data_IF_914415936888
#
_entry.id   IF_914415936888
#
_cell.length_a   1.000
_cell.length_b   1.000
_cell.length_c   1.000
_cell.angle_alpha   90.00
_cell.angle_beta   90.00
_cell.angle_gamma   90.00
#
_symmetry.space_group_name_H-M   'P 1'
#
loop_
_entity.id
_entity.type
_entity.pdbx_description
1 polymer ?
#
# COMPACT_ATOMS: atom_id res chain seq x y z
N UNK A 1 22.54 -27.33 -0.84
CA UNK A 1 21.84 -26.69 0.55
C UNK A 1 22.34 -24.88 1.06
N UNK A 2 21.16 -24.55 -0.34
CA UNK A 2 21.00 -23.21 -0.35
C UNK A 2 19.47 -22.59 -0.81
N UNK A 3 18.78 -23.80 -0.96
CA UNK A 3 17.48 -23.22 -1.54
C UNK A 3 16.42 -23.30 -0.58
N UNK A 4 16.04 -23.20 0.76
CA UNK A 4 15.18 -22.50 1.89
C UNK A 4 15.26 -21.15 1.87
N UNK A 5 15.86 -20.52 1.75
CA UNK A 5 16.26 -18.92 2.15
C UNK A 5 15.15 -17.78 1.26
N UNK A 6 15.18 -18.46 -0.24
CA UNK A 6 14.29 -17.56 -0.86
C UNK A 6 12.82 -18.04 -0.78
N UNK A 7 12.26 -19.04 -0.17
CA UNK A 7 10.81 -18.87 -0.50
C UNK A 7 10.40 -18.20 0.92
N UNK A 8 10.99 -18.46 1.69
CA UNK A 8 11.13 -17.71 3.33
C UNK A 8 10.81 -16.46 3.20
N UNK A 9 11.89 -15.47 2.38
CA UNK A 9 12.11 -13.98 2.10
C UNK A 9 10.78 -13.56 1.02
N UNK A 10 10.27 -14.29 0.09
CA UNK A 10 9.36 -14.21 -0.70
C UNK A 10 7.99 -14.04 0.37
N UNK A 11 8.06 -15.19 0.89
CA UNK A 11 7.07 -15.22 2.36
C UNK A 11 6.54 -13.95 2.66
N UNK A 12 7.83 -13.47 3.57
CA UNK A 12 7.59 -12.49 4.54
C UNK A 12 7.35 -11.28 3.69
N UNK A 13 7.72 -10.80 2.57
CA UNK A 13 7.36 -9.97 1.74
C UNK A 13 6.18 -10.11 1.52
N UNK A 14 5.49 -10.64 0.87
CA UNK A 14 3.81 -11.03 0.78
C UNK A 14 3.07 -10.87 1.94
N UNK A 15 3.81 -11.45 3.20
CA UNK A 15 2.86 -11.22 4.65
C UNK A 15 3.09 -9.64 4.73
N UNK A 16 4.39 -8.88 4.58
CA UNK A 16 4.14 -7.32 5.29
C UNK A 16 3.25 -6.42 4.16
N UNK A 17 3.26 -7.32 3.09
CA UNK A 17 1.97 -6.58 1.55
C UNK A 17 0.39 -6.70 2.19
N UNK A 18 0.49 -7.72 2.67
CA UNK A 18 -1.11 -8.49 2.99
C UNK A 18 -1.36 -7.36 4.59
N UNK A 19 -0.68 -7.50 5.00
CA UNK A 19 -0.65 -6.97 6.52
C UNK A 19 -0.83 -5.33 6.79
N UNK A 20 -0.42 -4.40 5.86
CA UNK A 20 -1.04 -3.00 5.14
C UNK A 20 -1.94 -3.10 4.67
N UNK A 21 -2.96 -3.94 3.90
CA UNK A 21 -4.01 -4.22 3.41
C UNK A 21 -5.58 -4.26 3.72
N UNK A 22 -5.32 -5.13 5.17
CA UNK A 22 -6.43 -5.69 5.59
C UNK A 22 -7.20 -4.33 6.57
N UNK A 23 -6.17 -3.37 7.48
CA UNK A 23 -6.69 -2.61 8.29
C UNK A 23 -7.80 -1.78 6.80
N UNK A 24 -7.25 -1.17 5.77
CA UNK A 24 -7.51 -0.37 4.92
C UNK A 24 -9.14 -0.83 4.35
N UNK A 25 -8.92 -2.26 4.26
CA UNK A 25 -10.31 -2.95 3.53
C UNK A 25 -11.52 -2.70 4.76
N UNK A 26 -10.79 -2.90 5.95
CA UNK A 26 -11.39 -2.91 7.40
C UNK A 26 -12.20 -1.75 7.50
N UNK A 27 -11.69 -0.45 6.97
CA UNK A 27 -12.70 0.90 6.97
C UNK A 27 -13.09 1.13 6.01
N UNK A 28 -12.63 0.81 4.73
CA UNK A 28 -13.78 0.66 3.50
C UNK A 28 -14.88 0.24 3.78
N UNK A 29 -14.98 -1.16 4.43
CA UNK A 29 -16.12 -1.52 4.72
C UNK A 29 -16.99 -1.21 5.76
N UNK A 30 -16.62 -0.55 6.29
CA UNK A 30 -17.52 0.34 7.78
C UNK A 30 -17.91 1.49 7.19
N UNK A 31 -17.11 2.20 6.29
CA UNK A 31 -17.81 4.03 5.95
C UNK A 31 -18.62 3.78 4.77
N UNK A 32 -18.94 2.54 4.14
CA UNK A 32 -19.85 2.57 3.11
C UNK A 32 -21.20 1.38 2.92
N UNK A 33 -22.45 2.00 2.69
CA UNK A 33 -23.54 0.88 2.61
C UNK A 33 -23.73 0.18 1.51
N UNK A 34 -24.39 -1.41 1.60
CA UNK A 34 -23.45 -2.49 0.84
C UNK A 34 -23.77 -2.32 -0.19
N UNK A 35 -24.79 -1.41 -0.99
CA UNK A 35 -24.90 -1.06 -2.57
C UNK A 35 -23.76 -0.94 -3.42
N UNK A 36 -22.97 0.03 -2.61
CA UNK A 36 -21.64 0.71 -3.49
C UNK A 36 -20.24 -0.31 -3.04
N UNK A 37 -20.51 -1.48 -2.38
CA UNK A 37 -19.14 -1.87 -2.12
C UNK A 37 -18.00 -2.84 -3.57
N UNK A 38 -18.99 -2.99 -4.36
CA UNK A 38 -18.61 -3.54 -5.41
C UNK A 38 -17.62 -2.83 -6.00
N UNK A 39 -18.28 -1.22 -6.28
CA UNK A 39 -17.54 0.01 -7.20
C UNK A 39 -16.38 0.42 -6.34
N UNK A 40 -16.65 0.42 -5.00
CA UNK A 40 -15.71 0.73 -4.30
C UNK A 40 -14.12 -0.01 -3.93
N UNK A 41 -14.38 -1.25 -4.05
CA UNK A 41 -13.10 -2.36 -4.05
C UNK A 41 -12.45 -2.47 -5.35
N UNK A 42 -13.65 -2.12 -6.66
CA UNK A 42 -12.49 -2.03 -7.63
C UNK A 42 -12.47 -0.73 -7.67
N UNK A 43 -12.67 0.01 -7.68
CA UNK A 43 -11.69 1.48 -7.53
C UNK A 43 -10.67 1.23 -6.30
N UNK A 44 -10.71 0.78 -5.38
CA UNK A 44 -9.95 0.46 -4.66
C UNK A 44 -8.64 -0.50 -4.71
N UNK A 45 -8.72 -1.47 -5.48
CA UNK A 45 -7.95 -1.98 -6.51
C UNK A 45 -7.59 -1.23 -7.79
N UNK A 46 -8.17 -0.79 -8.62
CA UNK A 46 -7.63 -0.01 -9.68
C UNK A 46 -6.67 1.32 -9.39
N UNK A 47 -6.97 1.80 -8.20
CA UNK A 47 -6.10 2.84 -7.44
C UNK A 47 -4.76 2.16 -7.04
N UNK A 48 -4.55 1.17 -6.45
CA UNK A 48 -3.57 0.38 -5.76
C UNK A 48 -3.05 -0.05 -6.95
N UNK A 49 -3.66 -0.55 -7.85
CA UNK A 49 -2.41 -0.87 -9.41
C UNK A 49 -1.93 -0.17 -10.30
N UNK A 50 -2.77 1.31 -10.26
CA UNK A 50 -2.03 2.15 -11.42
C UNK A 50 -0.96 3.01 -9.82
N UNK A 51 -1.19 2.92 -8.64
CA UNK A 51 0.43 3.30 -7.91
C UNK A 51 1.36 2.08 -7.88
N UNK A 52 1.07 1.03 -8.27
CA UNK A 52 2.37 0.02 -8.09
C UNK A 52 3.01 -0.39 -10.18
N UNK A 53 1.85 -0.02 -11.34
CA UNK A 53 2.68 0.47 -12.02
C UNK A 53 3.51 1.26 -12.71
N UNK A 54 2.54 2.68 -11.70
CA UNK A 54 3.57 3.95 -11.32
C UNK A 54 4.81 3.86 -10.91
N UNK A 55 4.95 3.65 -9.93
CA UNK A 55 5.93 3.12 -8.73
C UNK A 55 7.17 2.47 -9.73
N UNK A 56 6.74 1.34 -10.28
CA UNK A 56 7.25 0.56 -10.86
C UNK A 56 8.20 0.97 -12.13
N UNK A 57 7.56 1.57 -12.88
CA UNK A 57 7.93 2.75 -13.99
C UNK A 57 8.36 3.29 -13.74
N UNK A 58 8.51 4.63 -12.41
CA UNK A 58 9.35 5.42 -11.91
C UNK A 58 11.19 4.44 -11.40
N UNK A 59 10.84 3.47 -10.75
CA UNK A 59 11.41 2.68 -10.16
C UNK A 59 12.83 2.35 -10.90
N UNK A 60 12.44 1.50 -12.43
CA UNK A 60 13.54 1.36 -13.44
C UNK A 60 14.50 2.20 -13.83
N UNK A 61 13.76 3.37 -14.29
CA UNK A 61 14.95 4.49 -14.89
C UNK A 61 15.88 5.25 -13.62
N UNK A 62 14.88 5.38 -12.56
CA UNK A 62 15.49 6.12 -10.87
C UNK A 62 16.58 5.10 -10.66
N UNK A 63 16.65 3.87 -10.68
CA UNK A 63 17.84 2.94 -10.29
C UNK A 63 18.78 3.03 -11.09
N UNK A 64 18.35 3.12 -12.70
CA UNK A 64 19.33 3.01 -13.63
C UNK A 64 20.91 4.52 -13.61
N UNK A 65 20.22 5.40 -13.50
CA UNK A 65 20.79 6.71 -13.31
C UNK A 65 21.78 6.72 -11.67
N UNK A 66 21.40 6.69 -10.83
CA UNK A 66 21.73 6.93 -9.52
C UNK A 66 21.90 6.09 -8.19
N UNK A 67 21.69 4.55 -8.95
CA UNK A 67 21.69 3.23 -8.52
C UNK A 67 20.54 2.99 -6.96
N UNK A 68 20.89 2.08 -5.90
CA UNK A 68 19.89 2.06 -4.84
C UNK A 68 19.13 3.15 -3.94
N UNK A 69 20.38 3.87 -3.89
CA UNK A 69 20.22 5.67 -3.10
C UNK A 69 18.73 5.70 -3.87
N UNK A 70 18.47 6.11 -4.76
CA UNK A 70 17.26 6.58 -5.31
C UNK A 70 15.85 5.81 -5.25
N UNK A 71 15.60 4.50 -5.01
CA UNK A 71 14.64 3.99 -5.03
C UNK A 71 14.60 3.80 -3.37
N UNK A 72 15.60 4.04 -2.69
CA UNK A 72 15.24 4.00 -0.93
C UNK A 72 14.82 5.55 -1.17
N UNK A 73 15.22 6.75 -1.86
CA UNK A 73 14.59 8.31 -1.41
C UNK A 73 13.17 8.06 -1.55
N UNK A 74 12.96 7.45 -2.90
CA UNK A 74 11.49 7.41 -3.31
C UNK A 74 10.72 6.87 -2.64
N UNK A 75 11.14 5.48 -2.16
CA UNK A 75 10.01 5.06 -1.26
C UNK A 75 10.31 5.53 0.14
N UNK A 76 11.12 6.20 0.57
CA UNK A 76 10.90 7.20 2.03
C UNK A 76 10.22 8.36 1.45
N UNK A 77 9.97 8.92 0.58
CA UNK A 77 9.22 9.70 0.09
C UNK A 77 7.81 9.77 0.04
N UNK A 78 7.42 8.40 -0.50
CA UNK A 78 5.85 7.61 -0.86
C UNK A 78 5.26 7.25 0.59
N UNK A 79 6.41 7.25 1.62
CA UNK A 79 5.77 6.56 3.34
C UNK A 79 5.46 7.81 3.61
N UNK A 80 6.47 9.05 3.95
CA UNK A 80 6.34 9.96 4.00
C UNK A 80 5.00 10.70 3.89
N UNK A 81 4.72 10.40 2.26
CA UNK A 81 3.74 11.41 1.96
C UNK A 81 2.45 10.07 2.35
N UNK A 82 2.12 9.03 2.62
CA UNK A 82 1.24 8.43 3.08
C UNK A 82 1.15 8.80 4.50
N UNK A 83 1.85 8.82 5.36
CA UNK A 83 1.90 9.41 6.41
C UNK A 83 0.61 10.68 7.06
N UNK A 84 1.66 11.69 5.61
CA UNK A 84 0.99 12.85 5.95
C UNK A 84 -0.32 12.83 5.08
N UNK A 85 -0.94 11.99 4.53
CA UNK A 85 -2.56 12.01 3.73
C UNK A 85 -2.88 11.33 5.22
N UNK A 86 -2.57 9.75 5.50
CA UNK A 86 -3.45 9.28 6.82
C UNK A 86 -3.87 10.40 7.62
N UNK A 87 -2.81 11.08 8.32
CA UNK A 87 -2.87 12.17 9.09
C UNK A 87 -4.06 13.51 8.98
N UNK A 88 -3.79 13.76 7.86
CA UNK A 88 -4.74 14.71 7.79
C UNK A 88 -6.14 14.65 7.15
N UNK A 89 -6.32 13.45 6.46
CA UNK A 89 -7.29 13.35 5.82
C UNK A 89 -8.08 12.29 6.29
N UNK A 90 -7.57 11.08 7.21
CA UNK A 90 -8.40 9.84 8.11
C UNK A 90 -8.96 10.93 9.41
N UNK A 91 -10.07 10.81 9.28
CA UNK A 91 -11.36 11.35 10.20
C UNK A 91 -11.04 10.36 11.39
N UNK A 92 -11.05 10.65 12.83
CA UNK A 92 -11.44 9.73 13.36
C UNK A 92 -12.36 9.18 13.58
N UNK A 93 -13.15 7.48 13.58
CA UNK A 93 -14.17 7.03 13.82
C UNK A 93 -14.52 7.71 14.62
N UNK A 94 -15.40 8.32 14.93
CA UNK A 94 -16.43 8.26 16.58
C UNK A 94 -16.77 6.72 17.25
N UNK A 95 -15.88 7.21 18.05
CA UNK A 95 -16.95 5.59 18.73
C UNK A 95 -17.87 5.99 19.40
N UNK A 96 -18.74 4.82 18.51
CA UNK A 96 -20.46 5.18 19.16
C UNK A 96 -20.50 4.11 20.33
N UNK A 97 -20.20 4.69 21.46
CA UNK A 97 -20.35 4.34 22.87
C UNK A 97 -22.03 3.59 22.84
N UNK A 98 -22.04 2.67 22.57
CA UNK A 98 -23.45 1.40 23.07
C UNK A 98 -23.47 1.85 24.38
#
# INVERSE_FOLDING_TARGET
MQDGVHPVQAVAFLAQLAARASPLQALLTEIVPEEQRGSLMSLAMAAGQLGFGAGGAIAGPAYGMYGYVSNTLIGALSVVLTALLVWRLLPEPQLKTA
#
